data_IF_506661057859
#
_entry.id   IF_506661057859
#
_cell.length_a   1.000
_cell.length_b   1.000
_cell.length_c   1.000
_cell.angle_alpha   90.00
_cell.angle_beta   90.00
_cell.angle_gamma   90.00
#
_symmetry.space_group_name_H-M   'P 1'
#
loop_
_entity.id
_entity.type
_entity.pdbx_description
1 polymer ?
#
# COMPACT_ATOMS: atom_id res chain seq x y z
N UNK A 1 -4.75 -17.38 -16.46
CA UNK A 1 -5.98 -16.12 -15.55
C UNK A 1 -5.17 -16.34 -14.41
N UNK A 2 -5.17 -14.95 -13.58
CA UNK A 2 -5.39 -14.83 -12.18
C UNK A 2 -6.26 -14.04 -11.75
N UNK A 3 -6.66 -14.12 -10.84
CA UNK A 3 -7.57 -12.93 -10.60
C UNK A 3 -7.60 -12.38 -8.70
N UNK A 4 -7.17 -11.12 -8.69
CA UNK A 4 -6.88 -10.63 -7.49
C UNK A 4 -6.47 -9.06 -7.39
N UNK A 5 -6.13 -8.25 -6.77
CA UNK A 5 -5.59 -7.14 -6.45
C UNK A 5 -4.36 -6.96 -7.18
N UNK A 6 -4.06 -6.11 -7.65
CA UNK A 6 -2.46 -5.67 -8.29
C UNK A 6 -2.43 -4.36 -7.97
N UNK A 7 -1.23 -3.78 -7.69
CA UNK A 7 -0.30 -2.65 -7.68
C UNK A 7 0.42 -2.40 -9.18
N UNK A 8 0.35 -1.16 -9.56
CA UNK A 8 1.10 -0.83 -10.54
C UNK A 8 2.48 -0.35 -10.37
N UNK A 9 3.47 -0.33 -10.33
CA UNK A 9 4.81 -0.55 -9.73
C UNK A 9 5.59 0.38 -10.55
N UNK A 10 5.61 -0.15 -11.73
CA UNK A 10 6.26 0.94 -12.92
C UNK A 10 5.18 0.96 -14.19
N UNK A 11 5.14 2.06 -15.09
CA UNK A 11 4.53 2.19 -16.35
C UNK A 11 5.59 2.84 -17.21
N UNK A 12 5.21 2.38 -18.58
CA UNK A 12 5.38 3.25 -19.79
C UNK A 12 4.65 4.14 -20.48
N UNK A 13 4.59 4.18 -21.71
CA UNK A 13 3.62 4.76 -23.11
C UNK A 13 3.19 3.12 -23.82
N UNK A 14 3.60 1.95 -23.28
CA UNK A 14 3.40 1.06 -24.14
C UNK A 14 2.89 -0.39 -22.94
N UNK A 15 3.63 0.13 -21.75
CA UNK A 15 3.39 -1.30 -21.10
C UNK A 15 3.40 -0.54 -19.29
N UNK A 16 2.75 -1.96 -18.69
CA UNK A 16 2.87 -1.77 -16.95
C UNK A 16 3.28 -2.51 -16.41
N UNK A 17 3.97 -2.62 -15.40
CA UNK A 17 4.51 -3.59 -14.48
C UNK A 17 3.39 -3.78 -13.26
N UNK A 18 2.81 -4.69 -13.42
CA UNK A 18 1.63 -4.97 -11.98
C UNK A 18 2.47 -5.79 -10.80
N UNK A 19 2.28 -5.89 -9.75
CA UNK A 19 2.55 -6.74 -8.34
C UNK A 19 1.23 -7.28 -8.17
N UNK A 20 1.14 -8.08 -8.32
CA UNK A 20 0.06 -9.24 -7.16
C UNK A 20 0.24 -8.58 -5.54
N UNK A 21 -0.90 -8.01 -4.94
CA UNK A 21 -0.30 -7.99 -3.66
C UNK A 21 -0.42 -8.82 -2.50
N UNK A 22 -1.16 -10.35 -3.33
CA UNK A 22 -1.31 -11.27 -2.38
C UNK A 22 0.22 -12.27 -2.27
N UNK A 23 0.81 -12.14 -2.99
CA UNK A 23 1.97 -13.45 -3.07
C UNK A 23 3.38 -12.35 -3.72
N UNK A 24 2.82 -11.22 -4.04
CA UNK A 24 4.12 -10.45 -4.69
C UNK A 24 4.46 -10.51 -5.72
N UNK A 25 3.80 -11.66 -6.92
CA UNK A 25 3.90 -12.19 -8.07
C UNK A 25 4.05 -10.83 -9.08
N UNK A 26 4.84 -10.74 -10.32
CA UNK A 26 4.97 -9.73 -11.28
C UNK A 26 4.53 -9.96 -12.74
N UNK A 27 4.07 -9.36 -12.62
CA UNK A 27 3.11 -9.40 -14.33
C UNK A 27 3.19 -8.05 -15.16
N UNK A 28 3.67 -8.52 -15.98
CA UNK A 28 4.39 -7.71 -16.98
C UNK A 28 3.06 -7.38 -18.18
N UNK A 29 2.07 -6.47 -18.34
CA UNK A 29 1.10 -6.26 -19.32
C UNK A 29 2.07 -5.78 -20.53
N UNK A 30 1.26 -6.22 -21.74
CA UNK A 30 1.73 -6.07 -23.09
C UNK A 30 1.40 -4.48 -23.79
N UNK A 31 0.50 -4.17 -23.08
CA UNK A 31 -0.54 -2.64 -23.52
C UNK A 31 -0.67 -2.33 -22.14
N UNK A 32 -0.27 -0.88 -22.12
CA UNK A 32 -0.73 -0.03 -20.81
C UNK A 32 -2.21 0.48 -20.88
N UNK A 33 -2.82 0.44 -20.29
CA UNK A 33 -4.45 0.50 -20.29
C UNK A 33 -4.83 2.12 -19.87
N UNK A 34 -3.45 2.52 -19.81
CA UNK A 34 -3.89 4.17 -19.37
C UNK A 34 -3.94 4.13 -17.70
N UNK A 35 -2.60 2.96 -17.02
CA UNK A 35 -2.29 3.15 -15.58
C UNK A 35 -1.32 4.00 -15.26
N UNK A 36 -1.65 4.22 -14.40
CA UNK A 36 -0.64 5.01 -13.96
C UNK A 36 0.30 4.21 -12.56
N UNK A 37 1.82 4.73 -11.62
CA UNK A 37 2.56 4.28 -11.07
C UNK A 37 1.46 4.53 -9.66
N UNK A 38 1.04 3.79 -8.50
CA UNK A 38 0.68 3.62 -7.41
C UNK A 38 -1.26 3.46 -7.72
N UNK A 39 -1.87 3.48 -8.60
CA UNK A 39 -2.66 2.78 -8.81
C UNK A 39 -2.71 1.10 -8.66
N UNK A 40 -4.32 1.28 -8.38
CA UNK A 40 -4.34 -0.43 -8.14
C UNK A 40 -5.55 -1.06 -8.59
N UNK A 41 -5.51 -2.30 -9.52
CA UNK A 41 -6.77 -2.93 -9.93
C UNK A 41 -7.34 -4.30 -9.64
N UNK A 42 -8.07 -4.04 -9.20
CA UNK A 42 -9.17 -5.69 -8.67
C UNK A 42 -9.79 -6.18 -9.98
N UNK A 43 -9.40 -7.54 -10.56
CA UNK A 43 -9.77 -7.71 -11.62
C UNK A 43 -8.95 -9.11 -12.03
N UNK A 44 -8.69 -9.60 -13.11
CA UNK A 44 -8.50 -10.77 -13.94
C UNK A 44 -7.39 -10.35 -15.07
N UNK A 45 -6.24 -11.05 -14.29
CA UNK A 45 -5.11 -10.39 -16.06
C UNK A 45 -5.19 -12.65 -16.51
N UNK A 46 -4.96 -12.16 -17.90
CA UNK A 46 -4.63 -13.79 -18.70
C UNK A 46 -3.38 -13.00 -19.46
N UNK A 47 -2.18 -14.67 -19.37
CA UNK A 47 -1.42 -14.50 -20.16
C UNK A 47 -1.51 -14.38 -21.42
N UNK A 48 -0.59 -13.89 -22.29
CA UNK A 48 -1.14 -13.55 -23.56
C UNK A 48 -0.43 -15.00 -24.66
N UNK A 49 -0.51 -15.46 -25.58
CA UNK A 49 -0.25 -16.87 -26.13
C UNK A 49 0.78 -16.22 -27.07
N UNK A 50 1.51 -16.84 -27.95
CA UNK A 50 1.76 -18.64 -27.59
C UNK A 50 3.14 -18.33 -25.85
N UNK A 51 3.70 -17.55 -25.82
CA UNK A 51 4.57 -17.09 -25.31
C UNK A 51 4.24 -17.29 -23.40
N UNK A 52 3.12 -16.86 -23.52
CA UNK A 52 2.81 -16.61 -21.97
C UNK A 52 3.78 -16.07 -20.60
N UNK A 53 4.75 -15.39 -21.07
CA UNK A 53 5.83 -13.88 -20.53
C UNK A 53 4.91 -12.81 -20.42
N UNK A 54 4.07 -12.17 -21.25
CA UNK A 54 3.51 -11.60 -21.56
C UNK A 54 1.59 -11.41 -21.15
N UNK A 55 1.11 -10.28 -19.82
CA UNK A 55 0.04 -10.18 -19.78
C UNK A 55 -0.76 -9.71 -19.82
N UNK A 56 -2.73 -9.66 -20.50
CA UNK A 56 -2.79 -8.50 -20.28
C UNK A 56 -3.87 -8.38 -19.36
N UNK A 57 -4.75 -7.38 -19.05
CA UNK A 57 -5.84 -7.23 -18.27
C UNK A 57 -7.36 -7.81 -19.04
N UNK A 58 -8.35 -8.73 -18.60
CA UNK A 58 -9.14 -9.39 -19.25
C UNK A 58 -10.42 -8.92 -18.88
N UNK A 59 -10.22 -8.26 -17.37
CA UNK A 59 -11.42 -7.70 -16.75
C UNK A 59 -10.89 -6.79 -15.09
N UNK A 60 -11.84 -5.77 -15.45
CA UNK A 60 -11.75 -4.81 -14.15
C UNK A 60 -13.14 -4.88 -13.31
N UNK A 61 -12.81 -5.48 -12.47
CA UNK A 61 -13.86 -4.94 -11.21
C UNK A 61 -13.91 -3.62 -10.39
N UNK A 62 -12.65 -3.41 -9.99
CA UNK A 62 -12.42 -1.80 -9.92
C UNK A 62 -10.81 -1.66 -9.98
N UNK A 63 -10.94 0.00 -10.41
CA UNK A 63 -9.65 0.42 -10.37
C UNK A 63 -9.40 1.87 -9.50
N UNK A 64 -8.39 1.95 -8.83
CA UNK A 64 -8.27 3.28 -7.47
C UNK A 64 -6.90 3.55 -7.56
N UNK A 65 -6.70 4.85 -6.78
CA UNK A 65 -5.42 5.06 -6.58
C UNK A 65 -5.83 5.06 -5.08
N UNK A 66 -4.50 4.69 -4.48
CA UNK A 66 -4.07 5.19 -2.77
C UNK A 66 -3.57 6.23 -2.52
N UNK A 67 -4.26 7.15 -2.07
CA UNK A 67 -3.99 8.48 -1.25
C UNK A 67 -2.88 8.20 -0.19
N UNK A 68 -1.70 8.31 0.20
CA UNK A 68 -1.28 8.76 1.29
C UNK A 68 -0.62 9.72 2.01
N UNK A 69 -0.88 10.26 3.14
CA UNK A 69 -0.74 11.52 3.48
C UNK A 69 -0.38 11.96 4.74
N UNK A 70 0.12 12.63 5.28
CA UNK A 70 0.68 13.20 6.55
C UNK A 70 -0.56 13.87 6.95
N UNK A 71 -1.22 14.05 8.69
CA UNK A 71 -1.74 14.65 9.41
C UNK A 71 -1.46 15.36 9.90
N UNK A 72 -1.71 16.96 10.76
CA UNK A 72 -1.42 17.53 11.57
C UNK A 72 -1.45 17.03 12.73
N UNK A 73 -2.89 16.21 12.76
CA UNK A 73 -3.63 15.98 14.19
C UNK A 73 -2.29 14.71 14.73
N UNK A 74 -2.13 14.50 15.74
CA UNK A 74 -1.46 13.68 16.77
C UNK A 74 -1.78 12.30 17.16
N UNK A 75 -1.22 11.23 16.91
CA UNK A 75 -1.56 9.84 17.46
C UNK A 75 -2.91 9.54 18.20
N UNK A 76 -3.15 8.69 18.00
CA UNK A 76 -4.84 8.56 19.15
C UNK A 76 -4.14 7.81 20.35
N UNK A 77 -4.57 8.10 21.67
CA UNK A 77 -3.84 8.10 22.58
C UNK A 77 -4.00 5.98 22.75
N UNK A 78 -4.20 5.64 22.02
CA UNK A 78 -3.89 3.93 21.67
C UNK A 78 -2.97 3.93 21.06
N UNK A 79 -2.58 4.47 19.97
CA UNK A 79 -1.12 4.41 19.41
C UNK A 79 0.01 4.82 20.45
N UNK A 80 -0.07 6.15 21.49
CA UNK A 80 0.85 6.10 21.83
C UNK A 80 0.82 4.98 23.03
N UNK A 81 -0.32 4.67 23.63
CA UNK A 81 0.30 3.33 24.94
C UNK A 81 0.75 2.34 24.34
N UNK A 82 0.45 1.78 23.25
CA UNK A 82 1.30 1.06 22.42
C UNK A 82 2.19 1.13 21.90
N UNK A 83 3.55 2.68 21.40
CA UNK A 83 4.49 2.76 21.52
C UNK A 83 5.06 2.65 22.92
N UNK A 84 4.74 3.22 23.58
CA UNK A 84 5.09 3.27 24.90
C UNK A 84 5.45 1.64 25.99
N UNK A 85 4.63 0.88 24.87
CA UNK A 85 4.72 -0.75 25.79
C UNK A 85 5.49 -1.47 24.28
N UNK A 86 6.13 -0.75 23.78
CA UNK A 86 7.30 -1.72 22.46
C UNK A 86 8.21 -0.66 22.81
N UNK A 87 9.51 -1.94 22.24
CA UNK A 87 10.92 -1.06 22.30
C UNK A 87 11.10 -0.19 21.27
N UNK A 88 11.87 0.66 20.69
CA UNK A 88 12.31 1.50 19.64
C UNK A 88 12.76 0.45 18.40
N UNK A 89 12.29 0.51 17.35
CA UNK A 89 12.19 0.03 16.22
C UNK A 89 11.56 -1.13 15.46
N UNK A 90 10.52 -1.25 16.96
CA UNK A 90 9.42 -2.28 16.62
C UNK A 90 8.02 -1.50 16.20
N UNK A 91 7.45 -2.47 15.22
CA UNK A 91 6.23 -2.36 14.72
C UNK A 91 4.88 -3.24 15.03
N UNK A 92 4.24 -2.20 15.65
CA UNK A 92 2.63 -2.95 16.12
C UNK A 92 1.58 -2.99 14.83
N UNK A 93 0.84 -3.96 14.86
CA UNK A 93 -0.18 -3.84 13.57
C UNK A 93 -1.47 -4.49 14.48
N UNK A 94 -2.39 -3.16 14.02
CA UNK A 94 -4.16 -3.96 15.07
C UNK A 94 -4.85 -3.74 13.79
N UNK A 95 -6.16 -4.65 13.75
CA UNK A 95 -7.29 -4.62 12.83
C UNK A 95 -7.85 -3.30 13.94
N UNK A 96 -8.73 -2.82 12.74
CA UNK A 96 -10.15 -1.62 13.25
C UNK A 96 -11.07 -2.61 13.20
N UNK A 97 -12.50 -2.73 14.32
CA UNK A 97 -13.47 -2.31 13.70
C UNK A 97 -13.67 -2.60 12.31
N UNK A 98 -14.33 -3.17 11.51
CA UNK A 98 -14.28 -3.04 9.87
C UNK A 98 -13.63 -3.28 8.82
N UNK A 99 -13.39 -2.76 7.90
CA UNK A 99 -12.12 -2.76 6.88
C UNK A 99 -10.82 -1.74 7.21
N UNK A 100 -10.08 -2.45 6.97
CA UNK A 100 -8.30 -1.63 7.50
C UNK A 100 -7.81 -2.07 8.94
N UNK A 101 -6.93 -1.27 9.48
CA UNK A 101 -6.02 -1.43 10.09
C UNK A 101 -5.16 0.26 10.26
N UNK A 102 -4.12 -0.58 11.76
CA UNK A 102 -3.69 0.70 12.39
C UNK A 102 -1.77 0.17 12.30
N UNK A 103 -1.48 0.88 11.73
CA UNK A 103 0.71 0.60 12.59
C UNK A 103 0.78 1.48 13.59
N UNK A 104 1.75 1.41 14.25
CA UNK A 104 2.37 1.75 15.18
C UNK A 104 3.62 1.75 15.19
N UNK A 105 4.51 2.42 14.55
CA UNK A 105 6.15 2.34 14.68
C UNK A 105 6.47 3.11 15.97
N UNK A 106 7.28 2.43 16.58
CA UNK A 106 8.29 3.22 17.78
C UNK A 106 9.49 3.63 17.64
N UNK A 107 9.95 5.09 16.99
CA UNK A 107 11.08 5.85 16.49
C UNK A 107 12.30 6.29 17.23
N UNK A 108 13.27 6.27 17.21
CA UNK A 108 14.15 7.38 17.92
C UNK A 108 13.77 8.94 17.23
N UNK A 109 13.27 9.31 18.54
CA UNK A 109 12.37 10.95 18.50
C UNK A 109 12.99 12.07 17.19
N UNK A 110 14.17 11.66 17.33
CA UNK A 110 15.20 12.32 16.15
C UNK A 110 14.96 11.76 14.71
N UNK A 111 14.83 11.00 14.58
CA UNK A 111 13.63 10.45 13.28
C UNK A 111 12.77 10.21 13.02
N UNK A 112 12.16 10.85 13.37
CA UNK A 112 10.32 10.76 13.27
C UNK A 112 9.99 11.62 12.28
N UNK A 113 10.43 12.19 11.69
CA UNK A 113 10.16 12.69 10.50
C UNK A 113 10.84 11.99 9.28
N UNK A 114 11.89 11.61 9.46
CA UNK A 114 12.22 10.63 8.21
C UNK A 114 11.50 9.34 8.31
N UNK A 115 11.23 8.67 9.53
CA UNK A 115 10.22 7.38 9.25
C UNK A 115 8.71 8.09 8.76
N UNK A 116 8.68 9.25 8.95
CA UNK A 116 6.94 9.76 8.09
C UNK A 116 6.89 9.91 6.92
N UNK A 117 8.47 10.42 6.12
CA UNK A 117 8.56 10.47 4.81
C UNK A 117 8.98 9.11 4.15
N UNK A 118 9.62 7.98 5.01
CA UNK A 118 9.84 6.66 4.58
C UNK A 118 8.39 5.83 4.33
N UNK A 119 7.37 6.26 5.34
CA UNK A 119 6.26 5.42 5.30
C UNK A 119 5.53 6.00 3.88
N UNK A 120 5.92 7.52 4.02
CA UNK A 120 5.00 8.40 2.77
C UNK A 120 5.23 7.73 1.42
N UNK A 121 6.31 7.57 1.28
CA UNK A 121 6.45 6.97 -0.17
C UNK A 121 7.31 5.20 -0.09
N UNK A 122 6.78 5.09 0.28
CA UNK A 122 7.12 3.36 0.41
C UNK A 122 5.97 2.75 -0.35
N UNK A 123 6.60 1.55 -1.50
CA UNK A 123 5.33 1.57 -2.40
C UNK A 123 4.74 0.27 -1.83
N UNK A 124 5.71 -0.67 -0.64
CA UNK A 124 4.93 -1.56 0.42
C UNK A 124 3.39 -0.79 1.13
N UNK A 125 3.38 0.60 1.51
CA UNK A 125 2.27 1.13 2.06
C UNK A 125 0.97 1.16 0.96
N UNK A 126 1.63 1.26 0.10
CA UNK A 126 0.05 1.40 -1.06
C UNK A 126 -0.06 0.06 -1.19
N UNK A 127 0.80 -1.29 -1.17
CA UNK A 127 0.03 -3.04 -1.24
C UNK A 127 -0.35 -3.24 -0.26
N UNK A 128 -0.26 -2.56 0.52
CA UNK A 128 -1.00 -3.00 1.81
C UNK A 128 -2.16 -2.51 2.31
N UNK A 129 -2.22 -1.02 1.59
CA UNK A 129 -3.25 -0.25 1.37
C UNK A 129 -4.54 -1.26 0.46
N UNK A 130 -4.20 -1.69 -0.82
CA UNK A 130 -4.40 -2.03 -1.96
C UNK A 130 -5.25 -4.04 -1.35
N UNK A 131 -4.35 -4.82 -0.51
CA UNK A 131 -4.66 -5.53 0.02
C UNK A 131 -5.54 -5.53 0.72
N UNK A 132 -6.02 -4.83 1.59
CA UNK A 132 -6.93 -4.40 2.54
C UNK A 132 -8.47 -3.67 1.57
N UNK A 133 -8.21 -3.40 0.48
CA UNK A 133 -9.04 -2.79 -0.19
C UNK A 133 -9.37 -1.44 -0.03
N UNK A 134 -8.53 -0.77 0.85
CA UNK A 134 -8.92 0.61 1.21
C UNK A 134 -7.77 1.52 -0.04
N UNK A 135 -8.73 2.39 0.37
CA UNK A 135 -8.21 3.99 -0.91
C UNK A 135 -7.25 4.90 -0.14
N UNK A 136 -7.38 5.16 0.83
CA UNK A 136 -6.70 5.94 2.09
C UNK A 136 -5.37 5.51 2.74
N UNK A 137 -4.46 5.96 3.16
CA UNK A 137 -4.20 6.18 4.47
C UNK A 137 -3.37 7.23 4.94
N UNK A 138 -3.49 7.46 6.07
CA UNK A 138 -3.11 8.93 6.82
C UNK A 138 -2.03 8.18 7.58
N UNK A 139 -0.96 9.54 7.71
CA UNK A 139 -0.11 8.99 8.25
C UNK A 139 0.19 10.30 9.92
N UNK A 140 0.07 9.92 11.13
CA UNK A 140 -0.30 10.80 12.24
C UNK A 140 1.59 10.65 12.88
N UNK A 141 1.86 11.07 13.73
CA UNK A 141 3.03 11.78 14.07
C UNK A 141 3.39 12.30 15.30
N UNK A 142 4.00 12.18 16.53
CA UNK A 142 4.51 12.90 17.30
C UNK A 142 5.88 12.65 17.66
N UNK A 143 7.11 12.83 18.35
CA UNK A 143 8.29 12.52 18.58
C UNK A 143 8.55 11.41 18.98
N UNK A 144 8.75 10.23 18.29
CA UNK A 144 9.29 8.42 19.11
C UNK A 144 7.78 8.24 18.50
N UNK A 145 6.91 8.56 17.63
CA UNK A 145 5.90 8.27 17.49
C UNK A 145 4.85 8.17 16.12
N UNK A 146 5.33 6.92 15.07
CA UNK A 146 5.06 7.11 13.94
C UNK A 146 3.33 6.05 13.78
N UNK A 147 1.99 6.69 13.67
CA UNK A 147 1.03 6.08 13.12
C UNK A 147 0.82 5.77 12.11
N UNK A 148 0.42 4.72 11.09
CA UNK A 148 -0.22 4.73 10.14
C UNK A 148 -1.47 3.75 10.05
N UNK A 149 -2.10 4.14 9.17
CA UNK A 149 -4.03 4.23 9.37
C UNK A 149 -4.27 3.61 7.80
N UNK A 150 -4.69 2.62 8.02
CA UNK A 150 -5.42 2.30 6.48
C UNK A 150 -6.98 2.23 6.77
N UNK A 151 -7.56 3.22 6.50
CA UNK A 151 -8.67 3.96 6.16
C UNK A 151 -9.82 3.57 4.76
N UNK A 152 -11.02 3.00 4.96
CA UNK A 152 -11.93 2.74 4.31
C UNK A 152 -12.74 3.81 3.17
#
# INVERSE_FOLDING_TARGET
MKTGTFVVTEVDEASAVLRDVSDGQIHTLGSNPDLEVGEAIEGTLAPEPPMDVVWTVEEVDRQFTVSVAEHDEPPTQQARDTAGDQPVGEVTTRERAGTGEVHVLTVPEDSTEDAVADVRDDEATVERAARLGVERVEIRAEPGVVSVRYLP
#
